data_IF_329404341222
#
_entry.id   IF_329404341222
#
_cell.length_a   1.000
_cell.length_b   1.000
_cell.length_c   1.000
_cell.angle_alpha   90.00
_cell.angle_beta   90.00
_cell.angle_gamma   90.00
#
_symmetry.space_group_name_H-M   'P 1'
#
loop_
_entity.id
_entity.type
_entity.pdbx_description
1 polymer ?
#
# COMPACT_ATOMS: atom_id res chain seq x y z
N UNK A 1 22.09 -7.97 -13.10
CA UNK A 1 21.01 -7.66 -12.27
C UNK A 1 20.58 -6.08 -12.33
N UNK A 2 20.09 -5.27 -12.54
CA UNK A 2 19.83 -4.17 -11.73
C UNK A 2 19.11 -3.65 -10.51
N UNK A 3 20.41 -2.73 -9.53
CA UNK A 3 19.38 -2.72 -8.48
C UNK A 3 19.19 -1.23 -8.06
N UNK A 4 18.08 -0.99 -7.80
CA UNK A 4 17.44 0.70 -7.37
C UNK A 4 17.83 0.90 -5.81
N UNK A 5 18.37 2.13 -5.80
CA UNK A 5 18.91 2.17 -4.32
C UNK A 5 17.83 3.30 -3.76
N UNK A 6 17.21 3.44 -2.74
CA UNK A 6 16.17 4.66 -2.28
C UNK A 6 16.94 4.92 -0.54
N UNK A 7 17.00 6.36 -0.84
CA UNK A 7 17.78 6.65 0.75
C UNK A 7 16.33 7.06 1.79
N UNK A 8 15.52 8.22 1.18
CA UNK A 8 14.75 8.42 1.84
C UNK A 8 12.92 8.01 1.66
N UNK A 9 12.66 7.74 0.03
CA UNK A 9 11.07 7.23 -0.16
C UNK A 9 11.61 6.45 -0.83
N UNK A 10 10.30 5.37 -1.12
CA UNK A 10 10.64 4.32 -1.95
C UNK A 10 9.91 4.67 -3.17
N UNK A 11 10.74 5.06 -4.19
CA UNK A 11 10.26 5.17 -5.41
C UNK A 11 9.17 7.03 -5.61
N UNK A 12 9.90 7.29 -4.30
CA UNK A 12 9.54 8.98 -4.72
C UNK A 12 7.95 9.00 -3.55
N UNK A 13 7.36 7.71 -2.99
CA UNK A 13 5.63 7.26 -2.56
C UNK A 13 5.93 7.27 -1.54
N UNK A 14 6.18 6.06 -1.21
CA UNK A 14 6.15 5.67 0.67
C UNK A 14 7.78 5.98 0.95
N UNK A 15 7.59 6.06 2.79
CA UNK A 15 8.75 5.54 3.13
C UNK A 15 8.83 4.49 3.94
N UNK A 16 10.31 3.63 4.39
CA UNK A 16 10.30 2.84 5.13
C UNK A 16 9.77 3.10 6.68
N UNK A 17 9.00 2.62 6.92
CA UNK A 17 8.28 2.63 8.58
C UNK A 17 9.30 1.57 9.83
N UNK A 18 9.33 2.11 10.90
CA UNK A 18 9.62 0.90 11.98
C UNK A 18 8.45 -0.25 11.83
N UNK A 19 7.28 0.39 11.20
CA UNK A 19 6.22 -0.65 11.39
C UNK A 19 6.56 -1.78 10.45
N UNK A 20 6.99 -1.68 9.38
CA UNK A 20 7.51 -2.33 7.86
C UNK A 20 8.66 -3.13 8.31
N UNK A 21 9.41 -2.45 8.94
CA UNK A 21 10.82 -3.07 9.52
C UNK A 21 10.49 -4.80 10.53
N UNK A 22 9.82 -4.11 11.86
CA UNK A 22 8.99 -5.18 12.63
C UNK A 22 8.67 -6.08 11.84
N UNK A 23 8.05 -6.20 10.80
CA UNK A 23 7.01 -7.64 9.85
C UNK A 23 7.71 -8.11 9.32
N UNK A 24 9.05 -7.43 8.92
CA UNK A 24 10.16 -8.08 7.75
C UNK A 24 10.64 -9.39 8.42
N UNK A 25 10.74 -10.29 7.21
CA UNK A 25 11.64 -11.50 7.10
C UNK A 25 12.71 -11.19 7.36
N UNK A 26 13.80 -11.52 8.09
CA UNK A 26 15.30 -10.96 8.65
C UNK A 26 15.84 -12.00 8.33
N UNK A 27 17.14 -12.20 7.15
CA UNK A 27 18.28 -13.12 6.60
C UNK A 27 19.11 -12.40 6.79
N UNK A 28 20.45 -13.55 7.65
CA UNK A 28 21.75 -12.74 7.54
C UNK A 28 22.55 -13.87 6.74
N UNK A 29 23.06 -13.35 6.06
CA UNK A 29 24.11 -14.22 5.16
C UNK A 29 25.66 -13.49 5.32
N UNK A 30 26.50 -13.90 6.45
CA UNK A 30 27.90 -13.28 6.34
C UNK A 30 27.27 -11.90 7.32
N UNK A 31 28.03 -11.01 6.42
CA UNK A 31 27.74 -9.42 6.69
C UNK A 31 26.98 -8.93 6.44
N UNK A 32 26.03 -9.33 5.29
CA UNK A 32 24.90 -8.88 4.50
C UNK A 32 23.33 -9.09 5.95
N UNK A 33 22.61 -8.29 6.60
CA UNK A 33 22.04 -8.08 6.52
C UNK A 33 20.50 -8.21 5.80
N UNK A 34 19.55 -9.12 5.63
CA UNK A 34 18.67 -8.87 4.71
C UNK A 34 17.27 -8.49 5.42
N UNK A 35 16.60 -7.26 5.05
CA UNK A 35 15.34 -7.46 5.36
C UNK A 35 14.54 -7.37 4.50
N UNK A 36 13.38 -8.67 4.69
CA UNK A 36 12.77 -8.88 3.28
C UNK A 36 11.04 -8.50 3.72
N UNK A 37 10.70 -7.74 3.03
CA UNK A 37 9.42 -7.26 3.65
C UNK A 37 8.47 -7.63 3.54
N UNK A 38 7.22 -7.63 4.34
CA UNK A 38 5.76 -8.37 4.33
C UNK A 38 5.32 -8.61 3.09
N UNK A 39 4.32 -9.56 3.09
CA UNK A 39 3.65 -9.82 2.04
C UNK A 39 2.42 -8.41 1.88
N UNK A 40 1.53 -8.15 2.89
CA UNK A 40 0.96 -6.80 3.60
C UNK A 40 1.83 -5.85 2.94
N UNK A 41 2.83 -5.67 3.34
CA UNK A 41 3.91 -4.57 2.49
C UNK A 41 4.25 -4.47 1.26
N UNK A 42 4.22 -5.65 0.55
CA UNK A 42 4.33 -5.85 -0.64
C UNK A 42 3.67 -5.28 -1.61
N UNK A 43 2.21 -5.98 -0.73
CA UNK A 43 0.58 -5.49 -1.80
C UNK A 43 0.49 -3.81 -1.42
N UNK A 44 0.72 -3.48 -0.13
CA UNK A 44 0.79 -1.84 -0.47
C UNK A 44 1.56 -0.99 -1.06
N UNK A 45 3.09 -1.46 -1.33
CA UNK A 45 3.92 -0.64 -2.32
C UNK A 45 3.51 -0.95 -3.61
N UNK A 46 2.97 -2.26 -3.97
CA UNK A 46 2.60 -2.28 -5.23
C UNK A 46 0.91 -1.49 -5.72
N UNK A 47 0.31 -1.06 -4.81
CA UNK A 47 -0.85 -0.58 -5.01
C UNK A 47 -0.82 1.11 -5.22
N UNK A 48 0.36 1.51 -4.67
CA UNK A 48 0.56 3.23 -4.67
C UNK A 48 1.43 3.33 -6.27
N UNK A 49 1.68 2.38 -7.01
CA UNK A 49 2.57 2.29 -8.12
C UNK A 49 1.37 2.49 -9.48
N UNK A 50 1.68 3.06 -10.52
CA UNK A 50 0.96 3.13 -11.64
C UNK A 50 1.11 2.35 -12.49
N UNK A 51 1.67 0.86 -12.53
CA UNK A 51 2.14 -0.23 -13.00
C UNK A 51 0.76 -1.07 -13.39
N UNK A 52 0.43 -1.28 -14.34
CA UNK A 52 -0.42 -2.60 -14.50
C UNK A 52 0.23 -4.47 -14.02
N UNK A 53 1.76 -4.35 -14.19
CA UNK A 53 1.88 -5.68 -14.04
C UNK A 53 2.08 -6.00 -12.03
N UNK A 54 1.91 -5.11 -12.03
CA UNK A 54 2.09 -5.17 -10.23
C UNK A 54 0.37 -5.53 -9.41
N UNK A 55 -0.47 -5.66 -10.52
CA UNK A 55 -1.64 -6.00 -9.99
C UNK A 55 -1.35 -7.79 -10.01
N UNK A 56 -0.62 -8.61 -11.08
CA UNK A 56 -0.26 -9.85 -11.36
C UNK A 56 0.44 -10.38 -9.88
N UNK A 57 1.32 -9.36 -9.35
CA UNK A 57 2.41 -9.91 -8.21
C UNK A 57 1.00 -9.96 -7.31
N UNK A 58 0.11 -8.85 -6.71
CA UNK A 58 -0.41 -8.96 -6.11
C UNK A 58 -1.53 -9.99 -6.01
N UNK A 59 -2.17 -10.08 -7.08
CA UNK A 59 -3.08 -11.62 -7.55
C UNK A 59 -2.41 -12.81 -7.18
N UNK A 60 -1.51 -12.97 -7.51
CA UNK A 60 -0.30 -14.02 -7.11
C UNK A 60 -0.24 -14.13 -5.21
N UNK A 61 0.07 -12.54 -4.52
CA UNK A 61 0.38 -13.09 -2.92
C UNK A 61 -1.11 -13.36 -2.50
N UNK A 62 -2.28 -12.98 -2.67
CA UNK A 62 -4.25 -13.19 -2.56
C UNK A 62 -4.34 -14.24 -2.79
N UNK A 63 -4.09 -15.23 -4.06
CA UNK A 63 -3.90 -16.32 -4.12
C UNK A 63 -2.81 -17.72 -3.18
N UNK A 64 -1.78 -17.18 -3.07
CA UNK A 64 -1.06 -17.95 -2.34
C UNK A 64 -1.41 -17.63 -0.71
N UNK A 65 -1.76 -16.69 -0.09
CA UNK A 65 -1.70 -16.74 1.19
C UNK A 65 -3.18 -16.56 1.82
N UNK A 66 -4.36 -16.71 0.63
CA UNK A 66 -6.08 -16.40 1.22
C UNK A 66 -6.32 -15.54 1.89
N UNK A 67 -6.41 -16.74 3.34
CA UNK A 67 -7.10 -15.80 4.43
C UNK A 67 -6.12 -15.64 5.57
N UNK A 68 -4.70 -15.59 5.45
CA UNK A 68 -3.36 -15.85 5.74
C UNK A 68 -3.10 -14.16 5.73
N UNK A 69 -3.36 -13.74 4.44
CA UNK A 69 -2.97 -11.99 4.07
C UNK A 69 -3.60 -11.27 5.63
N UNK A 70 -3.13 -10.12 6.05
CA UNK A 70 -3.61 -9.50 6.68
C UNK A 70 -3.98 -8.39 6.21
N UNK A 71 -5.37 -8.49 6.05
CA UNK A 71 -5.66 -6.70 5.08
C UNK A 71 -6.04 -5.78 6.24
N UNK A 72 -6.00 -5.86 7.25
CA UNK A 72 -5.92 -4.53 8.15
C UNK A 72 -4.76 -3.76 8.29
N UNK A 73 -3.65 -4.92 8.45
CA UNK A 73 -2.21 -4.57 8.36
C UNK A 73 -1.90 -3.48 7.32
N UNK A 74 -2.57 -3.52 5.81
CA UNK A 74 -2.27 -3.06 4.57
C UNK A 74 -2.82 -1.68 4.89
N UNK A 75 -4.40 -1.87 5.80
CA UNK A 75 -5.24 -0.23 5.95
C UNK A 75 -4.06 0.81 6.88
N UNK A 76 -3.87 0.38 7.89
CA UNK A 76 -3.22 0.43 9.31
C UNK A 76 -1.82 1.37 8.59
N UNK A 77 -0.96 0.48 8.17
CA UNK A 77 0.03 0.99 7.50
C UNK A 77 0.38 2.16 6.21
N UNK A 78 -1.20 2.14 5.52
CA UNK A 78 -1.44 2.87 4.16
C UNK A 78 -2.13 4.37 5.53
N UNK A 79 -2.60 4.13 6.51
CA UNK A 79 -2.59 5.76 7.45
C UNK A 79 -1.51 6.01 7.80
N UNK A 80 -0.73 5.00 7.90
CA UNK A 80 0.72 5.75 8.64
C UNK A 80 1.36 6.46 7.21
N UNK A 81 0.92 5.86 6.28
CA UNK A 81 2.12 6.40 5.49
C UNK A 81 1.48 8.08 4.87
N UNK A 82 -0.03 8.12 4.72
CA UNK A 82 -0.67 9.30 4.21
C UNK A 82 -0.23 9.97 5.42
N UNK A 83 -0.16 10.08 6.97
CA UNK A 83 0.55 11.10 7.45
C UNK A 83 1.64 11.31 7.24
N UNK A 84 2.49 10.36 7.47
CA UNK A 84 3.86 11.00 6.85
C UNK A 84 4.42 11.17 5.77
N UNK A 85 3.63 11.24 4.53
CA UNK A 85 4.03 12.28 3.57
C UNK A 85 3.05 13.41 2.80
N UNK A 86 1.95 13.43 3.64
CA UNK A 86 1.24 14.05 3.47
C UNK A 86 0.21 14.35 1.81
N UNK A 87 0.05 13.05 1.37
CA UNK A 87 -0.54 12.58 0.32
C UNK A 87 -1.62 11.36 0.35
N UNK A 88 -2.54 11.63 -0.67
CA UNK A 88 -3.55 10.41 -0.18
C UNK A 88 -3.27 9.18 -1.08
N UNK A 89 -2.92 7.89 -0.69
CA UNK A 89 -2.97 7.19 -1.48
C UNK A 89 -3.96 6.16 -1.51
N UNK A 90 -4.85 6.93 -0.70
CA UNK A 90 -5.83 5.34 -0.59
C UNK A 90 -6.60 5.44 -2.13
N UNK A 91 -6.54 6.43 -2.67
CA UNK A 91 -7.38 5.68 -4.05
C UNK A 91 -7.07 5.29 -5.02
N UNK A 92 -5.80 5.07 -5.01
CA UNK A 92 -4.77 4.47 -5.75
C UNK A 92 -4.82 2.76 -5.12
N UNK A 93 -4.88 2.63 -4.24
CA UNK A 93 -5.54 1.34 -3.24
C UNK A 93 -6.92 0.70 -3.30
N UNK A 94 -7.55 1.64 -3.04
CA UNK A 94 -8.98 1.20 -3.85
C UNK A 94 -9.32 0.62 -5.11
N UNK A 95 -8.57 1.56 -6.21
CA UNK A 95 -8.48 1.02 -7.74
C UNK A 95 -8.00 -0.46 -7.26
N UNK A 96 -7.22 -0.90 -6.88
CA UNK A 96 -6.19 -1.78 -6.76
C UNK A 96 -6.87 -3.06 -6.40
N UNK A 97 -8.25 -2.34 -5.49
CA UNK A 97 -8.80 -3.41 -4.09
C UNK A 97 -9.67 -3.96 -5.05
N UNK A 98 -10.69 -3.04 -6.18
CA UNK A 98 -11.72 -3.02 -6.72
C UNK A 98 -11.38 -4.05 -8.17
N UNK A 99 -10.26 -3.25 -8.23
CA UNK A 99 -9.46 -4.21 -9.57
C UNK A 99 -9.51 -6.04 -9.25
N UNK A 100 -8.63 -6.17 -8.11
CA UNK A 100 -8.91 -7.52 -7.37
C UNK A 100 -9.81 -8.40 -7.82
N UNK A 101 -10.71 -7.64 -6.59
CA UNK A 101 -12.10 -8.22 -6.71
C UNK A 101 -12.69 -8.28 -8.09
N UNK A 102 -12.34 -7.69 -8.81
CA UNK A 102 -13.24 -7.83 -10.39
C UNK A 102 -12.52 -9.31 -10.88
N UNK A 103 -11.53 -9.18 -10.86
CA UNK A 103 -10.69 -10.47 -11.34
C UNK A 103 -10.65 -11.40 -10.93
N UNK A 104 -10.29 -11.93 -9.40
CA UNK A 104 -10.35 -13.08 -8.90
C UNK A 104 -12.14 -13.01 -8.29
N UNK A 105 -12.73 -12.39 -8.94
CA UNK A 105 -14.19 -12.57 -8.02
C UNK A 105 -14.72 -12.94 -7.06
N UNK A 106 -13.99 -12.47 -5.98
CA UNK A 106 -14.22 -12.13 -4.32
C UNK A 106 -14.19 -11.03 -4.00
N UNK A 107 -14.31 -11.27 -2.39
CA UNK A 107 -14.32 -10.05 -1.60
C UNK A 107 -13.35 -9.63 -0.94
N UNK A 108 -13.25 -7.94 -0.70
CA UNK A 108 -11.63 -7.92 -0.07
C UNK A 108 -12.57 -7.22 1.23
N UNK A 109 -11.85 -7.52 2.61
CA UNK A 109 -12.38 -6.85 3.91
C UNK A 109 -12.67 -5.73 3.99
N UNK A 110 -11.43 -5.12 3.73
CA UNK A 110 -10.88 -3.47 3.97
C UNK A 110 -11.90 -2.41 2.87
N UNK A 111 -12.18 -3.23 1.98
CA UNK A 111 -12.90 -2.33 0.76
C UNK A 111 -14.07 -1.47 1.62
N UNK A 112 -14.69 -1.46 1.97
CA UNK A 112 -15.78 -0.69 3.05
C UNK A 112 -14.76 0.27 3.55
N UNK A 113 -14.61 -0.06 4.66
CA UNK A 113 -13.38 1.36 5.29
C UNK A 113 -12.55 1.57 4.72
N UNK A 114 -11.84 1.28 3.70
CA UNK A 114 -11.59 2.01 2.26
C UNK A 114 -12.08 3.22 1.98
N UNK A 115 -13.27 3.01 1.14
CA UNK A 115 -14.25 3.65 0.77
C UNK A 115 -14.71 5.18 1.29
N UNK A 116 -14.79 4.75 2.75
CA UNK A 116 -15.05 5.77 3.39
C UNK A 116 -13.92 6.39 3.42
N UNK A 117 -12.61 6.22 3.66
CA UNK A 117 -11.62 7.17 3.98
C UNK A 117 -11.07 7.39 2.42
N UNK A 118 -11.46 7.28 1.49
CA UNK A 118 -11.63 8.04 0.26
C UNK A 118 -12.81 9.19 0.04
N UNK A 119 -13.61 8.60 0.81
CA UNK A 119 -14.78 9.70 0.59
C UNK A 119 -14.60 11.46 1.82
N UNK A 120 -13.81 10.46 2.90
CA UNK A 120 -13.47 11.59 3.77
C UNK A 120 -12.48 12.67 3.72
N UNK A 121 -11.00 11.83 2.72
CA UNK A 121 -10.25 13.22 2.06
C UNK A 121 -10.69 13.77 0.70
N UNK A 122 -11.94 13.21 -0.12
CA UNK A 122 -12.27 13.63 -1.16
C UNK A 122 -13.23 15.44 -0.55
N UNK A 123 -13.75 14.70 0.41
CA UNK A 123 -14.32 16.44 0.93
C UNK A 123 -13.49 17.09 1.26
N UNK A 124 -12.67 16.38 2.39
CA UNK A 124 -11.08 17.18 2.69
C UNK A 124 -10.97 18.37 1.72
N UNK A 125 -10.86 17.73 0.40
CA UNK A 125 -9.87 18.52 -0.84
C UNK A 125 -11.08 19.25 -1.57
N UNK A 126 -12.44 19.12 -1.42
CA UNK A 126 -13.50 20.03 -1.83
C UNK A 126 -13.55 21.44 -0.59
N UNK A 127 -13.35 21.12 0.09
CA UNK A 127 -13.80 22.29 1.30
C UNK A 127 -12.43 22.97 1.15
N UNK A 128 -11.36 22.31 0.73
CA UNK A 128 -9.70 23.50 0.82
C UNK A 128 -9.90 24.31 -1.00
N UNK A 129 -10.52 23.51 -1.51
CA UNK A 129 -10.73 24.01 -3.41
C UNK A 129 -11.55 25.69 -2.91
N UNK A 130 -12.86 25.18 -2.15
CA UNK A 130 -13.43 26.03 -2.10
C UNK A 130 -13.37 27.66 -1.34
N UNK A 131 -12.76 26.72 -0.26
CA UNK A 131 -11.43 27.85 0.47
C UNK A 131 -10.71 29.03 0.38
N UNK A 132 -9.95 28.61 -1.24
CA UNK A 132 -8.93 28.93 -2.15
C UNK A 132 -9.76 29.80 -2.65
N UNK A 133 -10.94 29.59 -3.03
CA UNK A 133 -11.51 30.15 -4.42
C UNK A 133 -12.43 32.04 -3.57
N UNK A 134 -11.67 31.90 -2.46
CA UNK A 134 -12.71 32.79 -1.97
C UNK A 134 -11.43 34.08 -0.97
#
# INVERSE_FOLDING_TARGET
>A
PRIDLYIHRIAGKLVLTESMLRRADVRRYGRLTLYLASNEDIVLLKSVTDRFRDILDIELIVKTLKTRLNWNTILEELTIQEELTQRHFCLSVLETIEALEERLKIKIPIKIKLKRIVNEHMKELLDKVMKSNI
#
